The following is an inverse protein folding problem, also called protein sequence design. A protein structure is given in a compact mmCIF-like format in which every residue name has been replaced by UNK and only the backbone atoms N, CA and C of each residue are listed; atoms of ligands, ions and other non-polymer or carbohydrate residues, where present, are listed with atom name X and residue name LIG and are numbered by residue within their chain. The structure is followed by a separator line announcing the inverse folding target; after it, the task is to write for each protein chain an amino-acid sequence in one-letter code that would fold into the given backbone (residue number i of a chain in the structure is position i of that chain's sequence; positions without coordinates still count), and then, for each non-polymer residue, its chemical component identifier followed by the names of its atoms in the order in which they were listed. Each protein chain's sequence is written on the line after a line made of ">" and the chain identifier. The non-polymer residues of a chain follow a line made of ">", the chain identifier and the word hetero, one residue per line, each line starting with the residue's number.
data_IF_359739107132
#
_entry.id   IF_359739107132
#
_cell.length_a   1.000
_cell.length_b   1.000
_cell.length_c   1.000
_cell.angle_alpha   90.00
_cell.angle_beta   90.00
_cell.angle_gamma   90.00
#
_symmetry.space_group_name_H-M   'P 1'
#
loop_
_entity.id
_entity.type
_entity.pdbx_description
1 polymer ?
#
# COMPACT_ATOMS: atom_id res chain seq x y z
N UNK A 1 10.08 -7.70 23.80
CA UNK A 1 9.97 -6.37 24.03
C UNK A 1 9.13 -6.30 22.73
N UNK A 2 8.08 -5.93 22.28
CA UNK A 2 7.54 -5.12 21.33
C UNK A 2 7.45 -3.70 21.33
N UNK A 3 8.62 -3.59 20.00
CA UNK A 3 8.83 -2.42 19.63
C UNK A 3 7.43 -1.52 19.56
N UNK A 4 7.40 -0.39 19.87
CA UNK A 4 6.08 0.47 19.68
C UNK A 4 5.64 1.05 18.24
N UNK A 5 7.30 0.94 17.63
CA UNK A 5 6.93 1.65 16.22
C UNK A 5 6.61 0.50 15.31
N UNK A 6 6.71 -0.84 15.61
CA UNK A 6 5.81 -1.92 14.58
C UNK A 6 4.52 -1.54 15.23
N UNK A 7 3.68 -0.88 16.34
CA UNK A 7 2.46 -0.95 16.07
C UNK A 7 2.50 0.46 15.84
N UNK A 8 2.68 1.58 15.65
CA UNK A 8 2.55 2.56 14.53
C UNK A 8 2.62 2.55 13.35
N UNK A 9 3.84 1.97 12.84
CA UNK A 9 3.87 1.29 11.31
C UNK A 9 2.64 0.53 10.81
N UNK A 10 1.88 -0.77 11.66
CA UNK A 10 1.05 -1.28 11.69
C UNK A 10 -0.42 -0.43 11.23
N UNK A 11 -0.49 0.86 11.91
CA UNK A 11 -2.02 1.44 12.19
C UNK A 11 -1.68 2.90 11.71
N UNK A 12 -0.48 3.66 11.84
CA UNK A 12 -0.57 5.25 11.29
C UNK A 12 1.00 5.13 10.67
N UNK A 13 1.39 4.40 9.60
CA UNK A 13 2.92 4.56 9.03
C UNK A 13 2.89 5.80 8.62
N UNK A 14 1.99 6.73 8.37
CA UNK A 14 2.10 8.46 8.01
C UNK A 14 2.64 9.18 8.82
N UNK A 15 2.51 8.85 10.14
CA UNK A 15 3.13 9.67 11.29
C UNK A 15 4.54 9.75 11.73
N UNK A 16 5.13 8.28 11.03
CA UNK A 16 6.14 8.46 11.03
C UNK A 16 7.20 9.44 10.39
N UNK A 17 8.38 9.75 11.26
CA UNK A 17 8.96 10.86 10.50
C UNK A 17 10.23 9.81 9.80
N UNK A 18 10.60 10.44 8.47
CA UNK A 18 12.62 9.66 7.98
C UNK A 18 13.09 9.12 8.70
N UNK A 19 13.76 9.68 10.37
CA UNK A 19 14.84 9.63 10.72
C UNK A 19 14.00 7.91 11.78
N UNK A 20 12.39 8.05 11.90
CA UNK A 20 11.84 6.74 12.77
C UNK A 20 11.97 5.61 11.47
N UNK A 21 11.05 5.90 10.73
CA UNK A 21 11.58 4.86 9.20
C UNK A 21 13.08 3.98 9.01
N UNK A 22 13.85 5.01 9.30
CA UNK A 22 15.26 4.59 8.95
C UNK A 22 16.11 3.41 10.37
N UNK A 23 15.66 4.18 11.30
CA UNK A 23 15.65 3.00 12.69
C UNK A 23 15.01 1.94 12.04
N UNK A 24 13.47 1.99 12.01
CA UNK A 24 13.13 0.95 11.52
C UNK A 24 13.29 0.14 10.55
N UNK A 25 13.68 0.46 9.66
CA UNK A 25 14.25 0.09 8.54
C UNK A 25 15.54 -0.72 8.78
N UNK A 26 16.67 0.05 9.39
CA UNK A 26 17.97 -0.91 10.47
C UNK A 26 17.92 -1.36 11.48
N UNK A 27 16.64 -1.55 12.32
CA UNK A 27 15.92 -2.73 13.29
C UNK A 27 15.81 -4.33 12.61
N UNK A 28 15.01 -3.77 10.91
CA UNK A 28 14.63 -5.36 10.64
C UNK A 28 15.47 -5.70 9.68
N UNK A 29 16.68 -4.95 8.89
CA UNK A 29 17.47 -5.37 8.99
C UNK A 29 18.82 -6.26 9.64
N UNK A 30 18.55 -5.71 10.90
CA UNK A 30 19.22 -6.28 11.89
C UNK A 30 18.71 -7.77 12.65
N UNK A 31 17.45 -7.53 12.27
CA UNK A 31 16.76 -8.82 12.65
C UNK A 31 16.87 -9.68 11.61
N UNK A 32 17.04 -9.49 10.72
CA UNK A 32 17.59 -10.63 9.38
C UNK A 32 16.43 -10.20 8.04
N UNK A 33 15.92 -9.32 8.17
CA UNK A 33 15.04 -9.24 6.61
C UNK A 33 15.79 -7.90 6.08
N UNK A 34 16.99 -8.45 5.72
CA UNK A 34 17.55 -7.76 4.21
C UNK A 34 16.77 -7.57 3.26
N UNK A 35 16.85 -6.47 2.50
CA UNK A 35 16.81 -6.17 1.13
C UNK A 35 18.17 -5.26 0.96
N UNK A 36 18.88 -6.39 -0.14
CA UNK A 36 20.36 -5.70 -0.56
C UNK A 36 20.57 -4.81 -1.49
N UNK A 37 19.29 -4.04 -1.28
CA UNK A 37 19.61 -2.83 -2.23
C UNK A 37 18.45 -1.61 -1.58
N UNK A 38 18.44 -1.12 -0.50
CA UNK A 38 17.84 -0.44 0.50
C UNK A 38 18.88 1.48 0.31
N UNK A 39 20.49 1.03 0.58
CA UNK A 39 20.84 2.06 1.04
C UNK A 39 20.77 3.30 0.06
N UNK A 40 21.05 3.07 -1.38
CA UNK A 40 20.84 3.97 -2.79
C UNK A 40 19.57 4.42 -3.17
N UNK A 41 18.64 3.60 -2.57
CA UNK A 41 16.84 4.39 -3.09
C UNK A 41 16.56 5.10 -1.74
N UNK A 42 17.17 4.62 -0.96
CA UNK A 42 16.56 5.99 0.11
C UNK A 42 16.90 7.34 -0.12
N UNK A 43 18.01 7.53 -0.52
CA UNK A 43 18.01 9.09 -0.79
C UNK A 43 17.33 9.68 -1.40
N UNK A 44 16.65 9.06 -2.59
CA UNK A 44 15.34 9.87 -3.28
C UNK A 44 13.60 9.23 -3.06
N UNK A 45 13.95 8.48 -1.83
CA UNK A 45 12.70 8.39 -1.99
C UNK A 45 12.02 9.10 -0.53
N UNK A 46 10.35 9.84 -0.74
CA UNK A 46 9.52 10.82 -0.04
C UNK A 46 9.55 9.71 1.51
N UNK A 47 8.75 10.05 2.33
CA UNK A 47 8.95 9.73 3.77
C UNK A 47 7.45 8.52 3.36
N UNK A 48 6.58 8.78 2.67
CA UNK A 48 6.02 7.82 2.08
C UNK A 48 6.05 6.76 1.83
N UNK A 49 6.35 6.93 0.80
CA UNK A 49 6.90 5.08 -0.08
C UNK A 49 8.13 4.64 1.15
N UNK A 50 8.50 5.31 1.91
CA UNK A 50 9.40 4.72 2.51
C UNK A 50 8.41 3.63 3.66
N UNK A 51 7.80 4.71 4.33
CA UNK A 51 6.69 3.69 4.95
C UNK A 51 5.89 3.36 4.66
N UNK A 52 4.95 2.98 3.28
CA UNK A 52 4.32 1.68 3.13
C UNK A 52 5.46 0.65 2.80
N UNK A 53 6.67 0.45 2.53
CA UNK A 53 7.56 -0.36 1.50
C UNK A 53 8.02 -1.06 3.34
N UNK A 54 7.76 -0.41 4.08
CA UNK A 54 8.17 -0.97 6.00
C UNK A 54 7.00 -1.65 6.40
N UNK A 55 5.95 -0.95 6.30
CA UNK A 55 4.84 -1.49 6.77
C UNK A 55 4.87 -3.18 5.74
N UNK A 56 4.71 -2.85 4.43
CA UNK A 56 4.96 -4.07 3.84
C UNK A 56 6.19 -5.34 3.98
N UNK A 57 7.14 -5.31 4.91
CA UNK A 57 8.60 -6.18 5.31
C UNK A 57 7.95 -6.60 6.25
N UNK A 58 7.52 -5.40 7.51
CA UNK A 58 7.05 -6.16 8.77
C UNK A 58 5.51 -7.16 8.85
N UNK A 59 4.32 -7.03 7.65
CA UNK A 59 3.84 -7.74 7.93
C UNK A 59 4.53 -9.34 6.71
N UNK A 60 4.88 -9.03 6.02
CA UNK A 60 6.04 -10.25 5.44
C UNK A 60 7.13 -10.92 6.39
N UNK A 61 7.17 -10.70 6.97
CA UNK A 61 7.93 -11.34 8.14
C UNK A 61 7.21 -11.34 9.64
N UNK A 62 5.99 -10.93 9.64
CA UNK A 62 5.07 -11.91 10.25
C UNK A 62 4.32 -12.99 9.90
N UNK A 63 4.64 -12.92 8.72
CA UNK A 63 3.60 -14.11 8.07
C UNK A 63 4.46 -15.36 7.58
N UNK A 64 5.89 -15.34 7.48
CA UNK A 64 6.85 -16.35 7.00
C UNK A 64 6.69 -16.58 5.19
N UNK A 65 5.88 -15.58 4.87
CA UNK A 65 5.91 -16.13 3.47
C UNK A 65 6.96 -16.00 2.45
N UNK A 66 6.60 -17.06 1.02
CA UNK A 66 8.21 -16.27 0.21
C UNK A 66 7.71 -15.30 -0.70
N UNK A 67 9.11 -14.70 -0.85
CA UNK A 67 9.31 -13.39 -1.23
C UNK A 67 8.54 -13.95 -2.76
N UNK A 68 7.80 -13.05 -2.69
CA UNK A 68 6.84 -13.02 -4.22
C UNK A 68 6.83 -11.19 -4.11
N UNK A 69 7.28 -10.96 -5.03
CA UNK A 69 7.20 -9.38 -5.23
C UNK A 69 6.77 -8.60 -5.16
N UNK A 70 6.43 -7.25 -4.74
CA UNK A 70 5.01 -6.58 -4.24
C UNK A 70 4.36 -6.28 -5.65
N UNK A 71 5.03 -5.82 -6.92
CA UNK A 71 4.25 -5.61 -8.22
C UNK A 71 2.98 -7.04 -8.09
N UNK A 72 4.03 -8.26 -7.79
CA UNK A 72 2.90 -9.28 -8.21
C UNK A 72 1.55 -9.42 -7.53
N UNK A 73 1.98 -9.28 -5.65
CA UNK A 73 1.06 -8.88 -4.87
C UNK A 73 -0.38 -7.93 -5.33
N UNK A 74 0.46 -6.72 -5.84
CA UNK A 74 -0.65 -5.88 -6.33
C UNK A 74 -1.80 -6.37 -7.59
N UNK A 75 -0.91 -7.08 -8.68
CA UNK A 75 -1.73 -7.82 -9.18
C UNK A 75 -2.74 -8.42 -9.21
N UNK A 76 -2.00 -9.35 -7.88
CA UNK A 76 -2.89 -10.32 -7.64
C UNK A 76 -4.29 -9.37 -6.96
N UNK A 77 -4.01 -9.22 -6.25
CA UNK A 77 -4.87 -7.84 -4.97
C UNK A 77 -5.99 -7.57 -6.09
N UNK A 78 -5.55 -7.01 -7.53
CA UNK A 78 -6.43 -6.58 -8.67
C UNK A 78 -6.75 -7.29 -9.37
N UNK A 79 -6.59 -8.56 -9.48
CA UNK A 79 -7.54 -9.44 -10.10
C UNK A 79 -8.08 -10.25 -9.12
N UNK A 80 -7.75 -10.70 -8.16
CA UNK A 80 -8.72 -10.74 -6.72
C UNK A 80 -10.29 -9.62 -6.76
N UNK A 81 -10.08 -8.55 -6.66
CA UNK A 81 -10.65 -7.74 -6.90
C UNK A 81 -11.56 -7.79 -7.67
N UNK A 82 -11.31 -7.74 -9.25
CA UNK A 82 -11.55 -7.63 -10.07
C UNK A 82 -12.84 -8.91 -10.66
N UNK A 83 -12.42 -10.20 -9.92
CA UNK A 83 -13.59 -11.32 -9.89
C UNK A 83 -14.52 -11.38 -8.88
N UNK A 84 -13.84 -10.54 -7.36
CA UNK A 84 -14.93 -10.51 -6.58
C UNK A 84 -16.77 -10.27 -7.04
N UNK A 85 -16.99 -9.46 -7.86
CA UNK A 85 -18.40 -9.24 -8.71
C UNK A 85 -18.64 -8.16 -9.68
N UNK A 86 -19.24 -8.06 -10.88
CA UNK A 86 -19.20 -7.38 -11.82
C UNK A 86 -19.02 -5.86 -11.42
N UNK A 87 -18.02 -5.42 -12.01
CA UNK A 87 -17.41 -3.87 -12.31
C UNK A 87 -18.19 -3.20 -13.52
N UNK A 88 -18.35 -2.24 -13.71
CA UNK A 88 -19.19 -1.58 -14.15
C UNK A 88 -17.55 -0.81 -15.05
N UNK A 89 -17.54 -0.45 -16.56
CA UNK A 89 -15.95 0.11 -16.74
C UNK A 89 -15.72 1.23 -16.43
N UNK A 90 -15.87 2.23 -16.01
CA UNK A 90 -15.73 3.37 -14.89
C UNK A 90 -14.49 2.58 -13.74
N UNK A 91 -15.62 1.90 -13.29
CA UNK A 91 -14.84 1.39 -11.85
C UNK A 91 -13.61 0.57 -12.06
N UNK A 92 -13.56 -0.18 -13.14
CA UNK A 92 -12.44 -0.98 -13.35
C UNK A 92 -11.39 -0.11 -13.81
N UNK A 93 -11.53 0.68 -14.65
CA UNK A 93 -10.69 1.87 -15.16
C UNK A 93 -9.93 2.45 -13.75
N UNK A 94 -11.09 2.79 -12.31
CA UNK A 94 -10.53 3.38 -10.87
C UNK A 94 -9.59 2.12 -10.52
N UNK A 95 -10.01 0.93 -10.80
CA UNK A 95 -9.36 -0.33 -9.63
C UNK A 95 -7.79 -0.35 -10.51
N UNK A 96 -8.03 -0.29 -11.80
CA UNK A 96 -6.71 -0.72 -12.25
C UNK A 96 -5.53 0.93 -11.96
N UNK A 97 -6.01 2.13 -12.11
CA UNK A 97 -5.56 3.36 -11.55
C UNK A 97 -5.04 2.89 -9.78
N UNK A 98 -5.69 2.47 -8.94
CA UNK A 98 -5.36 1.95 -8.01
C UNK A 98 -4.21 1.11 -7.77
N UNK A 99 -4.25 0.48 -8.89
CA UNK A 99 -3.20 -1.14 -8.42
C UNK A 99 -2.12 -0.20 -8.95
N UNK A 100 -2.05 0.57 -10.28
CA UNK A 100 -1.05 1.40 -10.76
C UNK A 100 -0.24 2.45 -9.59
N UNK A 101 -0.99 2.95 -9.07
CA UNK A 101 -0.55 4.30 -8.09
C UNK A 101 -0.19 3.23 -6.64
N UNK A 102 -0.39 1.89 -6.41
CA UNK A 102 0.02 1.33 -5.28
C UNK A 102 1.30 0.61 -5.54
N UNK A 103 1.84 0.25 -7.31
CA UNK A 103 3.34 0.14 -7.70
C UNK A 103 4.06 0.89 -7.67
N UNK A 104 3.29 1.99 -7.38
CA UNK A 104 4.06 3.62 -7.91
C UNK A 104 4.78 3.43 -6.33
N UNK A 105 4.45 2.51 -5.25
CA UNK A 105 5.25 2.46 -3.53
C UNK A 105 3.79 3.52 -2.73
N UNK A 106 2.59 4.12 -3.37
CA UNK A 106 1.88 4.88 -2.22
C UNK A 106 0.88 3.86 -1.93
N UNK A 107 -0.13 3.43 -0.66
CA UNK A 107 -0.43 3.37 -0.40
C UNK A 107 -1.54 4.08 -0.79
N UNK A 108 -3.02 3.42 -1.38
CA UNK A 108 -4.10 4.24 -1.61
C UNK A 108 -5.15 4.09 -0.46
N UNK A 109 -5.14 5.19 0.06
CA UNK A 109 -6.24 5.14 1.33
C UNK A 109 -6.92 6.28 0.99
N UNK A 110 -7.72 6.47 1.91
CA UNK A 110 -8.76 7.39 2.43
C UNK A 110 -8.66 8.52 1.70
N UNK A 111 -7.32 9.42 2.47
CA UNK A 111 -6.24 10.59 2.01
C UNK A 111 -5.60 10.79 0.90
N UNK A 112 -5.52 9.75 0.29
CA UNK A 112 -4.41 9.73 -0.89
C UNK A 112 -5.69 9.83 -1.94
N UNK A 113 -6.86 9.35 -1.81
CA UNK A 113 -8.16 9.67 -3.16
C UNK A 113 -7.88 11.47 -2.82
N UNK A 114 -7.93 12.31 -1.87
CA UNK A 114 -8.09 13.97 -2.02
C UNK A 114 -6.75 15.08 -2.09
N UNK A 115 -5.84 14.06 -2.25
CA UNK A 115 -4.40 14.44 -2.45
C UNK A 115 -4.39 15.25 -3.88
N UNK A 116 -4.26 16.92 -4.17
CA UNK A 116 -4.28 17.36 -5.46
C UNK A 116 -3.46 17.01 -6.59
N UNK A 117 -2.05 16.17 -5.89
CA UNK A 117 -1.39 16.16 -7.11
C UNK A 117 -1.48 14.62 -7.66
N UNK A 118 -1.94 13.65 -7.04
CA UNK A 118 -2.48 12.21 -7.30
C UNK A 118 -4.04 12.39 -8.49
N UNK A 119 -3.71 10.90 -9.34
CA UNK A 119 -4.74 10.69 -10.89
C UNK A 119 -6.38 11.27 -9.81
N UNK A 120 -6.60 10.41 -8.37
CA UNK A 120 -7.52 10.52 -7.61
C UNK A 120 -8.07 11.64 -7.81
N UNK A 121 -7.47 12.69 -7.01
CA UNK A 121 -8.26 14.08 -7.18
C UNK A 121 -8.61 14.60 -8.90
N UNK A 122 -7.21 14.89 -9.26
CA UNK A 122 -6.88 15.23 -10.88
C UNK A 122 -8.14 14.84 -11.88
N UNK A 123 -8.39 13.44 -11.73
CA UNK A 123 -9.17 13.49 -12.56
C UNK A 123 -10.17 12.68 -12.20
N UNK A 124 -10.49 11.81 -11.53
CA UNK A 124 -11.89 11.49 -10.39
C UNK A 124 -11.94 12.21 -9.34
N UNK A 125 -12.02 13.83 -9.12
CA UNK A 125 -12.60 14.72 -8.52
C UNK A 125 -12.19 14.48 -6.87
N UNK A 126 -11.84 13.29 -6.47
CA UNK A 126 -11.68 13.14 -5.38
C UNK A 126 -12.79 11.85 -4.58
N UNK A 127 -12.06 11.49 -3.29
CA UNK A 127 -12.72 10.54 -2.95
C UNK A 127 -14.49 10.34 -3.19
N UNK A 128 -14.90 12.00 -2.55
CA UNK A 128 -16.87 12.35 -2.70
C UNK A 128 -17.48 11.68 -4.12
N UNK A 129 -16.53 11.85 -5.08
CA UNK A 129 -17.01 12.02 -6.66
C UNK A 129 -16.66 10.21 -7.23
N UNK A 130 -15.54 9.83 -6.21
CA UNK A 130 -15.04 8.30 -6.40
C UNK A 130 -15.75 7.24 -5.99
N UNK A 131 -16.48 7.35 -4.84
CA UNK A 131 -17.65 6.98 -4.12
C UNK A 131 -18.53 6.61 -4.50
N UNK A 132 -19.35 8.07 -5.07
CA UNK A 132 -20.55 7.44 -5.88
C UNK A 132 -20.62 6.73 -6.82
N UNK A 133 -19.69 6.51 -7.82
CA UNK A 133 -18.74 5.87 -8.99
C UNK A 133 -19.13 4.43 -8.79
N UNK A 134 -18.11 3.76 -7.41
CA UNK A 134 -18.48 2.66 -6.38
C UNK A 134 -19.75 2.10 -5.83
N UNK A 135 -20.69 3.40 -5.88
CA UNK A 135 -21.86 3.07 -5.09
C UNK A 135 -21.81 3.02 -3.17
N UNK A 136 -21.27 3.90 -3.08
CA UNK A 136 -20.60 4.26 -1.70
C UNK A 136 -20.34 3.52 -0.99
N UNK A 137 -19.29 2.32 -1.90
CA UNK A 137 -18.78 0.93 -1.09
C UNK A 137 -16.73 1.21 -1.71
N UNK A 138 -16.69 2.62 -1.90
CA UNK A 138 -15.43 3.05 -1.91
C UNK A 138 -14.21 2.47 -1.57
N UNK A 139 -14.68 2.95 0.02
CA UNK A 139 -13.88 2.29 1.40
C UNK A 139 -13.57 0.62 1.83
N UNK A 140 -15.05 0.48 1.18
CA UNK A 140 -14.87 -1.31 1.70
C UNK A 140 -13.88 -1.96 0.34
N UNK A 141 -14.17 -1.39 -0.78
CA UNK A 141 -13.21 -1.96 -2.07
C UNK A 141 -11.91 -0.99 -1.68
N UNK A 142 -11.56 -0.42 -0.85
CA UNK A 142 -9.95 0.04 -0.57
C UNK A 142 -9.29 -0.91 0.36
N UNK A 143 -10.16 -1.10 1.23
CA UNK A 143 -9.71 -1.98 2.44
C UNK A 143 -9.89 -3.38 1.57
N UNK A 144 -10.38 -3.87 1.35
CA UNK A 144 -10.40 -5.71 0.39
C UNK A 144 -9.65 -6.22 -0.38
N UNK A 145 -8.97 -4.51 -1.07
CA UNK A 145 -7.89 -4.37 -2.04
C UNK A 145 -6.53 -4.31 -1.26
N UNK A 146 -6.64 -3.73 -0.36
CA UNK A 146 -5.42 -3.49 0.94
C UNK A 146 -5.24 -4.78 1.16
N UNK A 147 -6.11 -5.94 1.76
CA UNK A 147 -6.31 -7.21 2.67
C UNK A 147 -5.64 -8.55 1.66
N UNK A 148 -6.12 -8.42 0.68
CA UNK A 148 -5.98 -8.87 -0.59
C UNK A 148 -4.12 -9.00 -1.67
N UNK A 149 -4.07 -7.96 -0.73
CA UNK A 149 -2.15 -7.53 -1.39
C UNK A 149 -1.47 -8.50 -0.16
N UNK A 150 -2.11 -9.19 0.92
CA UNK A 150 -1.44 -9.89 2.01
C UNK A 150 -1.62 -11.22 1.83
N UNK A 151 -3.07 -11.49 1.51
CA UNK A 151 -3.76 -13.12 1.49
C UNK A 151 -2.43 -13.99 0.71
N UNK A 152 -2.61 -15.07 1.53
CA UNK A 152 -1.48 -15.90 1.18
C UNK A 152 -1.64 -16.67 -0.41
N UNK A 153 -0.45 -17.11 -1.21
CA UNK A 153 -1.20 -17.91 -2.03
C UNK A 153 -1.62 -18.94 -2.40
N UNK A 154 -2.69 -18.78 -2.46
CA UNK A 154 -3.59 -20.15 -2.53
C UNK A 154 -2.77 -21.23 -3.76
#
# INVERSE_FOLDING_TARGET
>A
NAIPALVTVLTRPRELTRKQLRELALELDRAGYSETRLATAWREMTNQDIAARIVGYIRQAAMGDALVPFDQRVDRALQTILASKSWTMPQRQWLQKIAAQTKANLIVDRDALDDPDLVFKREGGGFARLDRIFAGELSQVLTNFNESLWAPAA
#
